data_IF_587528100626
#
_entry.id   IF_587528100626
#
_cell.length_a   1.000
_cell.length_b   1.000
_cell.length_c   1.000
_cell.angle_alpha   90.00
_cell.angle_beta   90.00
_cell.angle_gamma   90.00
#
_symmetry.space_group_name_H-M   'P 1'
#
loop_
_entity.id
_entity.type
_entity.pdbx_description
1 polymer ?
#
# COMPACT_ATOMS: atom_id res chain seq x y z
N UNK A 1 4.90 -26.98 2.26
CA UNK A 1 4.06 -25.76 1.48
C UNK A 1 4.12 -24.25 1.87
N UNK A 2 3.76 -23.16 2.13
CA UNK A 2 3.63 -22.05 2.75
C UNK A 2 2.59 -21.98 3.09
N UNK A 3 1.37 -21.64 3.95
CA UNK A 3 0.44 -21.91 4.45
C UNK A 3 0.02 -20.72 4.94
N UNK A 4 0.27 -19.34 4.31
CA UNK A 4 -0.13 -18.07 5.21
C UNK A 4 -0.71 -17.60 3.84
N UNK A 5 -1.99 -17.08 4.55
CA UNK A 5 -3.34 -16.84 3.46
C UNK A 5 -3.38 -15.63 3.62
N UNK A 6 -3.01 -14.91 4.86
CA UNK A 6 -3.41 -13.21 5.39
C UNK A 6 -1.91 -13.01 6.23
N UNK A 7 -1.49 -11.55 5.74
CA UNK A 7 -0.70 -10.97 6.23
C UNK A 7 -1.04 -9.58 6.39
N UNK A 8 -0.92 -9.13 7.33
CA UNK A 8 -1.72 -7.31 8.21
C UNK A 8 -0.25 -6.97 8.40
N UNK A 9 0.50 -6.01 8.04
CA UNK A 9 1.79 -5.36 9.01
C UNK A 9 1.19 -3.51 9.38
N UNK A 10 1.24 -3.22 10.28
CA UNK A 10 0.60 -2.29 11.07
C UNK A 10 1.13 -0.91 11.59
N UNK A 11 2.51 -1.49 10.91
CA UNK A 11 4.06 -0.16 11.05
C UNK A 11 5.01 -0.79 10.48
N UNK A 12 4.90 -1.03 9.00
CA UNK A 12 5.79 -1.08 8.32
C UNK A 12 7.26 -0.43 8.28
N UNK A 13 8.65 -0.89 8.99
CA UNK A 13 9.75 -0.07 9.01
C UNK A 13 10.91 -0.34 7.96
N UNK A 14 10.24 -1.68 7.37
CA UNK A 14 10.76 -2.01 6.37
C UNK A 14 10.78 -1.51 5.07
N UNK A 15 12.16 -1.55 3.88
CA UNK A 15 12.09 -0.97 2.51
C UNK A 15 11.13 -2.11 1.41
N UNK A 16 10.91 -1.19 0.83
CA UNK A 16 10.11 -2.00 -0.10
C UNK A 16 11.00 -3.35 -0.48
N UNK A 17 12.66 -3.31 -1.10
CA UNK A 17 13.04 -4.94 -1.47
C UNK A 17 12.77 -6.08 -0.03
N UNK A 18 12.78 -5.25 0.78
CA UNK A 18 12.70 -6.07 2.19
C UNK A 18 11.34 -7.15 2.17
N UNK A 19 10.05 -6.14 1.85
CA UNK A 19 8.78 -6.19 1.60
C UNK A 19 8.40 -7.04 0.36
N UNK A 20 8.90 -7.12 -0.71
CA UNK A 20 8.94 -7.46 -1.92
C UNK A 20 9.66 -9.11 -1.32
N UNK A 21 10.75 -9.41 -0.98
CA UNK A 21 11.48 -10.87 -0.84
C UNK A 21 10.46 -11.57 0.16
N UNK A 22 9.77 -10.99 1.08
CA UNK A 22 8.94 -11.38 1.66
C UNK A 22 7.68 -12.16 1.16
N UNK A 23 7.23 -11.33 0.05
CA UNK A 23 5.96 -10.97 -0.42
C UNK A 23 6.41 -12.66 -1.32
N UNK A 24 7.38 -12.61 -2.02
CA UNK A 24 7.77 -13.83 -3.01
C UNK A 24 8.08 -15.36 -2.21
N UNK A 25 8.15 -15.08 -1.04
CA UNK A 25 8.08 -16.48 -0.04
C UNK A 25 6.83 -17.15 0.14
N UNK A 26 5.84 -16.14 0.03
CA UNK A 26 4.51 -16.20 0.45
C UNK A 26 3.49 -15.77 -0.84
N UNK A 27 3.43 -17.02 -2.04
CA UNK A 27 2.94 -16.91 -2.97
C UNK A 27 1.60 -17.44 -2.94
N UNK A 28 0.87 -18.17 -1.95
CA UNK A 28 -0.37 -17.93 -1.41
C UNK A 28 -1.11 -17.26 -0.61
N UNK A 29 -0.79 -16.42 -0.49
CA UNK A 29 -1.33 -15.24 0.04
C UNK A 29 -2.62 -14.61 -0.65
N UNK A 30 -3.70 -15.30 0.30
CA UNK A 30 -5.26 -14.45 -0.59
C UNK A 30 -5.12 -13.09 0.13
N UNK A 31 -4.92 -12.54 1.28
CA UNK A 31 -5.24 -11.45 1.90
C UNK A 31 -4.17 -10.86 2.54
N UNK A 32 -3.55 -9.44 1.93
CA UNK A 32 -2.38 -8.73 2.40
C UNK A 32 -2.61 -7.24 3.22
N UNK A 33 -2.73 -6.65 4.09
CA UNK A 33 -3.19 -5.44 4.58
C UNK A 33 -1.48 -4.77 4.83
N UNK A 34 -1.22 -3.49 4.75
CA UNK A 34 0.02 -2.79 4.99
C UNK A 34 -0.28 -0.92 5.12
N UNK A 35 0.11 -0.79 6.66
CA UNK A 35 -0.20 0.24 7.36
C UNK A 35 2.02 0.90 7.03
N UNK A 36 1.90 2.11 6.77
CA UNK A 36 3.05 2.72 6.50
C UNK A 36 3.51 4.13 6.92
N UNK A 37 4.22 4.63 7.61
CA UNK A 37 3.86 5.71 8.08
C UNK A 37 5.21 6.77 7.56
N UNK A 38 5.34 7.69 6.97
CA UNK A 38 6.33 8.29 6.53
C UNK A 38 7.53 7.65 5.46
N UNK A 39 7.28 6.80 4.91
CA UNK A 39 8.11 5.90 3.89
C UNK A 39 7.74 5.92 2.45
N UNK A 40 8.45 7.08 1.89
CA UNK A 40 8.22 7.59 0.67
C UNK A 40 8.30 6.22 -0.71
N UNK A 41 9.19 5.52 -0.26
CA UNK A 41 10.18 4.50 -0.87
C UNK A 41 8.58 3.59 -1.37
N UNK A 42 7.76 3.27 -0.04
CA UNK A 42 6.39 2.76 -0.46
C UNK A 42 5.31 2.54 -1.36
N UNK A 43 5.70 4.08 -2.10
CA UNK A 43 4.47 4.82 -2.74
C UNK A 43 5.04 4.73 -4.48
N UNK A 44 5.68 3.82 -4.53
CA UNK A 44 5.86 3.32 -6.61
C UNK A 44 4.81 2.24 -6.63
N UNK A 45 3.57 2.96 -7.13
CA UNK A 45 2.62 2.00 -7.84
C UNK A 45 2.94 1.04 -8.31
N UNK A 46 4.26 1.17 -9.50
CA UNK A 46 4.39 0.49 -10.81
C UNK A 46 4.88 -0.57 -10.39
N UNK A 47 5.67 -0.74 -9.21
CA UNK A 47 6.66 -1.54 -7.97
C UNK A 47 5.96 -2.86 -7.68
N UNK A 48 4.73 -2.24 -7.21
CA UNK A 48 3.36 -2.87 -6.12
C UNK A 48 2.70 -3.26 -6.98
N UNK A 49 2.24 -3.40 -8.61
CA UNK A 49 1.53 -3.60 -9.73
C UNK A 49 2.45 -5.19 -9.94
N UNK A 50 4.15 -4.74 -10.35
CA UNK A 50 4.14 -5.81 -10.51
C UNK A 50 4.91 -7.30 -9.24
N UNK A 51 5.02 -6.72 -8.22
CA UNK A 51 4.78 -7.60 -7.56
C UNK A 51 3.82 -8.45 -7.43
N UNK A 52 2.33 -7.92 -7.67
CA UNK A 52 1.25 -8.57 -7.23
C UNK A 52 0.99 -9.45 -8.33
N UNK A 53 1.00 -8.65 -10.01
CA UNK A 53 0.98 -9.89 -11.07
C UNK A 53 1.92 -10.95 -10.83
N UNK A 54 3.00 -10.52 -10.46
CA UNK A 54 3.93 -11.67 -11.15
C UNK A 54 4.06 -12.62 -9.72
N UNK A 55 4.33 -12.48 -8.68
CA UNK A 55 4.46 -13.32 -7.47
C UNK A 55 3.13 -13.61 -6.42
N UNK A 56 2.09 -12.17 -6.48
CA UNK A 56 1.32 -13.02 -5.82
C UNK A 56 -0.03 -13.36 -6.30
N UNK A 57 -0.26 -14.13 -7.31
CA UNK A 57 -1.56 -14.75 -8.17
C UNK A 57 -2.72 -14.50 -7.48
N UNK A 58 -2.48 -15.46 -6.05
CA UNK A 58 -3.68 -15.55 -5.58
C UNK A 58 -4.42 -14.78 -4.46
N UNK A 59 -4.17 -13.15 -5.06
CA UNK A 59 -4.18 -12.39 -3.52
C UNK A 59 -5.64 -11.42 -4.33
N UNK A 60 -6.26 -11.55 -3.38
CA UNK A 60 -7.76 -11.58 -3.50
C UNK A 60 -7.97 -10.29 -2.66
N UNK A 61 -7.41 -10.00 -1.97
CA UNK A 61 -7.50 -8.65 -1.20
C UNK A 61 -6.20 -7.89 -0.75
N UNK A 62 -5.67 -6.77 -1.35
CA UNK A 62 -4.39 -5.93 -1.33
C UNK A 62 -5.55 -4.56 -0.70
N UNK A 63 -4.64 -3.90 0.90
CA UNK A 63 -5.06 -2.93 1.41
C UNK A 63 -3.79 -2.42 1.80
N UNK A 64 -3.73 -1.17 1.24
CA UNK A 64 -2.81 -0.02 1.43
C UNK A 64 -3.45 1.12 2.26
N UNK A 65 -2.50 0.88 3.82
CA UNK A 65 -2.96 2.43 4.41
C UNK A 65 -1.37 3.24 4.57
N UNK A 66 -1.82 4.57 4.68
CA UNK A 66 -0.56 5.36 5.17
C UNK A 66 -0.99 6.29 5.83
N UNK A 67 -0.28 6.73 6.63
CA UNK A 67 -0.12 8.33 7.79
C UNK A 67 0.69 8.59 6.77
N UNK A 68 0.30 10.11 6.11
CA UNK A 68 1.33 11.26 6.00
C UNK A 68 0.99 12.52 7.41
N UNK A 69 1.88 12.72 7.68
CA UNK A 69 1.95 13.32 9.16
C UNK A 69 2.01 14.56 8.18
N UNK A 70 2.29 15.22 7.13
CA UNK A 70 2.05 16.54 6.22
C UNK A 70 1.12 16.35 5.64
N UNK A 71 -0.29 15.71 5.47
CA UNK A 71 -1.57 16.25 5.49
C UNK A 71 -2.38 16.25 6.55
N UNK A 72 -1.64 16.14 8.39
CA UNK A 72 -1.96 16.63 9.66
C UNK A 72 -2.56 18.11 10.15
N UNK A 73 -1.93 18.85 8.91
CA UNK A 73 -2.31 20.51 8.57
C UNK A 73 -3.74 20.73 7.94
N UNK A 74 -4.35 21.02 9.34
CA UNK A 74 -5.53 20.91 9.02
C UNK A 74 -6.12 21.55 7.21
N UNK A 75 -6.52 21.34 6.35
CA UNK A 75 -6.87 21.78 4.89
C UNK A 75 -7.90 23.04 5.55
N UNK A 76 -7.18 24.24 5.53
CA UNK A 76 -7.91 25.37 5.43
C UNK A 76 -8.38 25.40 4.16
N UNK A 77 -9.60 25.58 3.56
CA UNK A 77 -11.27 25.49 3.22
C UNK A 77 -10.25 26.14 1.90
N UNK A 78 -10.00 25.24 0.56
CA UNK A 78 -9.94 25.70 -0.73
C UNK A 78 -11.43 26.16 -1.20
N UNK A 79 -12.28 27.06 -0.58
CA UNK A 79 -13.29 27.87 -1.24
C UNK A 79 -13.10 28.34 -2.06
N UNK A 80 -12.77 27.60 -3.60
CA UNK A 80 -13.39 28.19 -5.07
C UNK A 80 -13.99 27.01 -5.56
N UNK A 81 -15.24 26.33 -5.63
CA UNK A 81 -16.17 26.44 -6.74
C UNK A 81 -16.20 27.45 -7.37
N UNK A 82 -15.63 27.54 -8.56
CA UNK A 82 -15.72 28.32 -10.07
C UNK A 82 -17.27 27.23 -10.75
N UNK A 83 -18.71 28.95 -10.08
CA UNK A 83 -19.95 28.35 -10.52
C UNK A 83 -19.27 28.52 -12.67
N UNK A 84 -19.68 27.55 -12.73
CA UNK A 84 -19.84 27.31 -14.44
C UNK A 84 -21.18 28.06 -14.82
N UNK A 85 -21.88 29.10 -15.46
CA UNK A 85 -22.72 29.36 -15.92
C UNK A 85 -22.73 28.93 -17.36
N UNK A 86 -23.87 27.77 -17.63
CA UNK A 86 -24.00 27.82 -19.16
C UNK A 86 -25.05 29.06 -19.29
#
# INVERSE_FOLDING_TARGET
>A
ANYLKELIINDCKATFENLELLLKYTPNLEIFSIFIANNMDMFDGIRWQKLIETSLKHLSVFKFHFQDKKFDKPMQKLNKCRKMRI
#
